data_IF_408478753066
#
_entry.id   IF_408478753066
#
_cell.length_a   1.000
_cell.length_b   1.000
_cell.length_c   1.000
_cell.angle_alpha   90.00
_cell.angle_beta   90.00
_cell.angle_gamma   90.00
#
_symmetry.space_group_name_H-M   'P 1'
#
loop_
_entity.id
_entity.type
_entity.pdbx_description
1 polymer ?
#
# COMPACT_ATOMS: atom_id res chain seq x y z
N UNK A 1 -11.89 -2.29 -7.15
CA UNK A 1 -10.61 -2.35 -6.40
C UNK A 1 -10.36 -3.35 -5.70
N UNK A 2 -9.04 -4.01 -5.80
CA UNK A 2 -8.94 -5.56 -5.50
C UNK A 2 -8.07 -5.10 -3.99
N UNK A 3 -7.25 -4.23 -3.45
CA UNK A 3 -6.81 -3.81 -2.34
C UNK A 3 -7.02 -3.04 -1.26
N UNK A 4 -6.25 -3.05 -0.14
CA UNK A 4 -6.79 -2.05 0.72
C UNK A 4 -5.57 -1.23 1.43
N UNK A 5 -5.51 0.20 1.81
CA UNK A 5 -4.35 0.11 2.31
C UNK A 5 -4.24 0.37 4.20
N UNK A 6 -3.43 -0.06 4.65
CA UNK A 6 -3.10 -0.09 6.17
C UNK A 6 -1.76 0.51 6.49
N UNK A 7 -1.68 0.91 7.90
CA UNK A 7 -1.02 1.22 8.56
C UNK A 7 -0.41 0.28 9.09
N UNK A 8 1.14 0.06 8.40
CA UNK A 8 2.16 -1.13 8.99
C UNK A 8 4.00 -0.76 9.03
N UNK A 9 4.48 -0.92 10.23
CA UNK A 9 5.89 -0.53 9.90
C UNK A 9 6.34 0.68 9.95
N UNK A 10 5.37 1.91 10.37
CA UNK A 10 5.98 3.39 9.94
C UNK A 10 5.30 3.86 8.43
N UNK A 11 4.65 2.91 7.53
CA UNK A 11 4.36 3.37 5.92
C UNK A 11 2.86 3.04 6.23
N UNK A 12 2.21 3.15 5.19
CA UNK A 12 1.20 2.99 4.57
C UNK A 12 1.21 1.63 3.43
N UNK A 13 0.80 0.32 3.92
CA UNK A 13 0.75 -0.63 3.18
C UNK A 13 -0.41 -1.14 2.15
N UNK A 14 -0.06 -1.94 0.79
CA UNK A 14 -1.12 -1.71 0.35
C UNK A 14 -1.28 -3.43 0.54
N UNK A 15 -2.50 -4.21 0.77
CA UNK A 15 -2.67 -5.45 0.98
C UNK A 15 -3.96 -5.90 0.39
N UNK A 16 -4.64 -7.55 -0.11
CA UNK A 16 -5.75 -7.91 -0.72
C UNK A 16 -6.91 -7.50 0.53
N UNK A 17 -7.74 -6.77 -0.44
CA UNK A 17 -9.30 -6.57 0.25
C UNK A 17 -9.51 -7.68 0.85
N UNK A 18 -9.53 -9.03 0.36
CA UNK A 18 -9.75 -10.32 1.46
C UNK A 18 -9.72 -10.47 2.28
N UNK A 19 -8.01 -10.08 3.02
CA UNK A 19 -7.64 -10.14 3.96
C UNK A 19 -8.31 -9.46 5.17
N UNK A 20 -8.78 -10.41 6.11
CA UNK A 20 -9.53 -9.85 7.81
C UNK A 20 -8.42 -9.76 8.33
N UNK A 21 -8.96 -8.71 9.32
CA UNK A 21 -8.09 -8.40 10.46
C UNK A 21 -7.94 -9.60 10.88
N UNK A 22 -6.72 -10.17 11.56
CA UNK A 22 -6.15 -11.62 12.64
C UNK A 22 -5.65 -12.26 11.23
N UNK A 23 -5.89 -12.40 10.17
CA UNK A 23 -5.83 -13.32 9.15
C UNK A 23 -3.96 -12.98 9.31
N UNK A 24 -3.13 -14.15 8.12
CA UNK A 24 -1.78 -14.23 8.23
C UNK A 24 -2.26 -13.67 6.64
N UNK A 25 -1.02 -12.36 6.09
CA UNK A 25 -0.92 -12.32 5.02
C UNK A 25 0.18 -11.50 4.21
N UNK A 26 0.39 -10.77 3.58
CA UNK A 26 1.53 -10.43 2.42
C UNK A 26 1.16 -9.24 2.00
N UNK A 27 1.53 -7.54 2.40
CA UNK A 27 1.62 -6.88 1.83
C UNK A 27 2.14 -6.58 0.19
N UNK A 28 1.67 -6.02 -0.56
CA UNK A 28 2.00 -5.86 -2.24
C UNK A 28 3.87 -5.99 -2.32
N UNK A 29 4.78 -5.55 -1.46
CA UNK A 29 5.94 -5.33 -1.48
C UNK A 29 6.28 -6.61 -1.08
N UNK A 30 5.72 -7.81 -0.48
CA UNK A 30 6.41 -8.86 -0.08
C UNK A 30 6.90 -8.59 1.59
N UNK A 31 6.21 -8.03 2.42
CA UNK A 31 6.33 -8.07 3.47
C UNK A 31 5.41 -8.34 4.30
N UNK A 32 5.52 -9.40 5.16
CA UNK A 32 4.56 -10.46 5.63
C UNK A 32 3.80 -9.60 6.77
N UNK A 33 2.41 -9.53 7.18
CA UNK A 33 1.86 -8.92 7.56
C UNK A 33 1.00 -10.27 8.90
N UNK A 34 1.09 -10.18 9.80
CA UNK A 34 0.73 -11.23 10.19
C UNK A 34 0.40 -10.97 12.18
N UNK A 35 -0.55 -10.58 12.60
CA UNK A 35 -1.83 -10.83 12.02
C UNK A 35 -1.95 -9.00 11.43
N UNK A 36 -2.57 -9.55 10.53
CA UNK A 36 -3.73 -8.20 9.48
C UNK A 36 -3.90 -7.36 10.65
N UNK A 37 -3.41 -6.37 11.04
CA UNK A 37 -4.02 -5.49 12.15
C UNK A 37 -6.01 -4.49 11.71
N UNK A 38 -6.38 -4.77 12.99
CA UNK A 38 -7.86 -4.35 13.08
C UNK A 38 -7.98 -2.88 12.44
N UNK A 39 -8.70 -2.12 11.27
CA UNK A 39 -9.41 -0.78 10.12
C UNK A 39 -9.30 -0.15 11.00
N UNK A 40 -7.89 0.49 11.47
CA UNK A 40 -7.91 2.12 12.31
C UNK A 40 -8.83 2.94 10.56
N UNK A 41 -9.81 3.92 11.13
CA UNK A 41 -9.50 5.16 10.63
C UNK A 41 -8.67 5.70 9.98
N UNK A 42 -8.85 6.49 8.40
CA UNK A 42 -7.68 7.67 8.03
C UNK A 42 -7.32 8.55 8.75
N UNK A 43 -8.47 9.24 9.32
CA UNK A 43 -8.10 10.45 9.99
C UNK A 43 -7.03 10.15 11.36
N UNK A 44 -7.05 8.58 11.69
CA UNK A 44 -6.21 8.43 12.97
C UNK A 44 -4.77 7.98 12.53
N UNK A 45 -4.21 7.92 11.11
CA UNK A 45 -3.31 7.38 10.49
C UNK A 45 -2.30 8.66 10.75
N UNK A 46 -1.07 8.22 11.43
CA UNK A 46 0.00 9.29 11.27
C UNK A 46 0.50 10.01 10.30
N UNK A 47 0.39 11.45 10.05
CA UNK A 47 0.30 12.29 8.85
C UNK A 47 1.74 12.31 8.17
N UNK A 48 2.62 11.66 8.93
CA UNK A 48 4.25 11.11 8.51
C UNK A 48 4.49 10.11 7.61
N UNK A 49 3.40 8.89 7.81
CA UNK A 49 3.11 7.75 6.91
C UNK A 49 2.91 8.32 5.77
N UNK A 50 3.95 7.94 5.03
CA UNK A 50 3.70 8.47 3.56
C UNK A 50 3.39 6.89 3.12
N UNK A 51 3.17 6.47 1.45
CA UNK A 51 2.90 5.12 0.99
C UNK A 51 3.98 4.63 0.72
N UNK A 52 3.95 3.03 0.98
CA UNK A 52 5.23 2.25 0.86
C UNK A 52 5.34 2.53 -0.82
N UNK A 53 6.54 3.10 -0.91
CA UNK A 53 6.85 3.25 -2.43
C UNK A 53 6.34 1.33 -3.34
N UNK A 54 7.10 0.92 -2.89
CA UNK A 54 6.97 -0.94 -3.56
C UNK A 54 5.17 -0.89 -3.68
N UNK A 55 4.38 -0.77 -2.80
CA UNK A 55 3.03 -1.29 -2.62
C UNK A 55 2.14 -0.15 -3.63
N UNK A 56 2.84 1.35 -3.61
CA UNK A 56 2.20 2.16 -4.84
C UNK A 56 2.43 2.19 -5.95
N UNK A 57 3.57 1.16 -6.01
CA UNK A 57 3.82 0.71 -7.38
C UNK A 57 3.74 -0.29 -8.30
N UNK A 58 2.96 -1.39 -7.25
CA UNK A 58 2.87 -2.69 -7.67
C UNK A 58 1.07 -2.59 -7.74
N UNK A 59 0.76 -1.59 -7.00
CA UNK A 59 -1.09 -1.47 -6.88
C UNK A 59 -1.19 -0.63 -8.33
N UNK A 60 -0.48 0.86 -8.60
CA UNK A 60 -0.56 1.23 -9.88
C UNK A 60 -0.75 0.06 -11.46
N UNK A 61 0.42 -0.84 -10.51
CA UNK A 61 0.50 -1.88 -12.30
C UNK A 61 -0.36 -2.32 -12.58
N UNK A 62 -1.09 -3.25 -11.29
CA UNK A 62 -2.04 -3.83 -11.28
C UNK A 62 -3.66 -3.50 -11.77
N UNK A 63 -3.67 -2.41 -10.98
CA UNK A 63 -5.03 -1.59 -11.55
C UNK A 63 -4.60 -0.27 -12.54
N UNK A 64 -4.10 -0.62 -13.62
CA UNK A 64 -3.66 -0.07 -15.07
C UNK A 64 -3.31 1.52 -14.76
N UNK A 65 -3.44 1.82 -13.56
CA UNK A 65 -2.89 3.70 -12.84
C UNK A 65 -1.31 3.63 -12.93
N UNK A 66 -1.64 4.95 -14.12
CA UNK A 66 -0.17 5.62 -14.71
C UNK A 66 1.05 5.72 -14.00
N UNK A 67 2.03 5.97 -13.75
CA UNK A 67 3.04 6.29 -12.48
C UNK A 67 2.94 7.67 -12.44
N UNK A 68 3.12 8.33 -11.48
CA UNK A 68 3.10 9.46 -11.14
C UNK A 68 4.57 10.36 -12.05
N UNK A 69 4.66 10.52 -13.04
CA UNK A 69 5.41 10.94 -13.78
C UNK A 69 6.24 12.43 -12.76
N UNK A 70 7.24 12.25 -12.19
CA UNK A 70 7.50 13.82 -11.63
C UNK A 70 8.21 14.48 -13.04
N UNK A 71 8.28 15.49 -12.82
CA UNK A 71 8.62 16.12 -13.72
C UNK A 71 9.96 16.93 -14.43
N UNK A 72 10.84 16.13 -13.06
CA UNK A 72 12.32 16.29 -12.90
C UNK A 72 12.86 15.24 -13.52
N UNK A 73 12.29 13.77 -13.78
CA UNK A 73 13.30 12.46 -13.92
C UNK A 73 12.28 12.07 -15.07
N UNK A 74 12.82 11.88 -16.32
CA UNK A 74 12.67 11.66 -17.43
C UNK A 74 11.64 10.37 -17.67
N UNK A 75 10.23 10.77 -18.18
CA UNK A 75 9.28 9.92 -19.04
C UNK A 75 10.69 9.98 -20.32
N UNK A 76 11.06 8.32 -20.28
CA UNK A 76 11.66 7.80 -21.73
C UNK A 76 10.85 6.75 -22.34
N UNK A 77 10.24 7.25 -23.09
CA UNK A 77 9.50 6.42 -23.81
C UNK A 77 9.04 7.50 -25.26
#
# INVERSE_FOLDING_TARGET
MSFRWLPYEGKRHAVHRGLQPGDDGETLCGTAVSPVPERTPVSEWPASWHECPGCDGEWRQREEIPLRCNRIAACAL
#
